data_IF_557696700142
#
_entry.id   IF_557696700142
#
_cell.length_a   1.000
_cell.length_b   1.000
_cell.length_c   1.000
_cell.angle_alpha   90.00
_cell.angle_beta   90.00
_cell.angle_gamma   90.00
#
_symmetry.space_group_name_H-M   'P 1'
#
loop_
_entity.id
_entity.type
_entity.pdbx_description
1 polymer ?
#
# COMPACT_ATOMS: atom_id res chain seq x y z
N UNK A 1 19.49 -31.39 -40.06
CA UNK A 1 19.99 -29.84 -39.42
C UNK A 1 18.80 -28.93 -40.07
N UNK A 2 17.51 -28.39 -39.54
CA UNK A 2 16.74 -27.84 -40.55
C UNK A 2 16.35 -26.18 -40.12
N UNK A 3 16.26 -25.34 -40.46
CA UNK A 3 16.48 -23.99 -39.96
C UNK A 3 15.70 -23.31 -38.99
N UNK A 4 15.58 -23.21 -37.59
CA UNK A 4 14.92 -22.49 -37.15
C UNK A 4 14.40 -21.03 -37.75
N UNK A 5 13.23 -20.71 -38.90
CA UNK A 5 12.34 -19.36 -39.16
C UNK A 5 11.94 -18.63 -38.29
N UNK A 6 13.33 -17.81 -37.88
CA UNK A 6 12.52 -16.45 -37.00
C UNK A 6 11.78 -15.30 -37.87
N UNK A 7 10.42 -15.49 -37.50
CA UNK A 7 9.85 -14.54 -37.98
C UNK A 7 10.00 -13.31 -36.86
N UNK A 8 10.77 -12.24 -37.30
CA UNK A 8 10.92 -10.90 -36.81
C UNK A 8 12.76 -10.38 -36.94
N UNK A 9 13.60 -11.12 -37.59
CA UNK A 9 14.87 -10.51 -37.73
C UNK A 9 15.03 -10.68 -39.82
N UNK A 10 16.09 -10.07 -40.10
CA UNK A 10 16.05 -9.44 -41.20
C UNK A 10 16.43 -10.28 -41.95
N UNK A 11 15.77 -10.94 -43.27
CA UNK A 11 15.88 -11.90 -44.04
C UNK A 11 17.23 -12.24 -44.27
N UNK A 12 18.03 -12.74 -43.55
CA UNK A 12 19.82 -12.47 -43.62
C UNK A 12 20.67 -12.56 -43.12
N UNK A 13 20.35 -12.01 -41.52
CA UNK A 13 21.10 -12.24 -40.37
C UNK A 13 20.94 -13.35 -39.67
N UNK A 14 22.02 -14.27 -39.84
CA UNK A 14 22.41 -15.63 -38.87
C UNK A 14 22.18 -17.13 -39.92
N UNK A 15 22.25 -17.44 -41.11
CA UNK A 15 22.20 -18.49 -41.49
C UNK A 15 23.61 -19.14 -40.57
N UNK A 16 23.55 -19.49 -40.38
CA UNK A 16 24.47 -20.66 -39.45
C UNK A 16 24.88 -20.07 -38.37
N UNK A 17 24.91 -18.85 -37.94
CA UNK A 17 25.34 -18.65 -36.39
C UNK A 17 24.25 -19.01 -35.34
N UNK A 18 24.78 -19.90 -33.81
CA UNK A 18 23.77 -20.28 -33.18
C UNK A 18 22.94 -18.77 -32.45
N UNK A 19 21.27 -19.61 -32.09
CA UNK A 19 20.57 -18.21 -31.87
C UNK A 19 21.10 -17.44 -30.76
N UNK A 20 21.76 -18.24 -29.55
CA UNK A 20 22.03 -17.59 -28.35
C UNK A 20 23.95 -16.90 -29.03
N UNK A 21 24.21 -16.74 -30.00
CA UNK A 21 24.88 -15.34 -30.67
C UNK A 21 24.64 -14.75 -30.98
N UNK A 22 23.69 -14.44 -31.25
CA UNK A 22 23.28 -13.29 -32.21
C UNK A 22 23.71 -11.57 -31.85
N UNK A 23 23.62 -11.00 -32.51
CA UNK A 23 23.89 -9.30 -32.07
C UNK A 23 22.97 -8.97 -30.80
N UNK A 24 21.85 -9.12 -30.54
CA UNK A 24 20.71 -9.02 -30.05
C UNK A 24 21.02 -9.30 -28.69
N UNK A 25 21.65 -10.25 -28.15
CA UNK A 25 22.27 -10.58 -26.97
C UNK A 25 23.91 -9.98 -26.87
N UNK A 26 24.51 -9.83 -27.57
CA UNK A 26 26.12 -9.59 -27.13
C UNK A 26 26.48 -8.65 -26.41
N UNK A 27 24.90 -7.55 -25.56
CA UNK A 27 25.11 -6.55 -24.39
C UNK A 27 25.65 -7.16 -23.60
N UNK A 28 25.31 -8.81 -23.17
CA UNK A 28 24.95 -8.93 -21.96
C UNK A 28 25.53 -10.53 -22.50
N UNK A 29 27.06 -11.04 -22.18
CA UNK A 29 27.04 -12.89 -22.30
C UNK A 29 26.15 -13.47 -21.73
N UNK A 30 25.58 -13.25 -20.13
CA UNK A 30 24.26 -14.32 -19.41
C UNK A 30 23.25 -14.50 -20.26
N UNK A 31 22.76 -13.34 -21.14
CA UNK A 31 21.21 -13.71 -21.85
C UNK A 31 21.78 -14.80 -22.37
N UNK A 32 22.78 -14.92 -23.52
CA UNK A 32 22.80 -15.86 -24.51
C UNK A 32 23.27 -17.37 -24.08
N UNK A 33 23.60 -17.13 -22.32
CA UNK A 33 24.18 -18.52 -21.39
C UNK A 33 22.43 -18.78 -21.04
N UNK A 34 22.00 -18.14 -21.06
CA UNK A 34 20.33 -18.59 -20.59
C UNK A 34 19.44 -19.06 -21.38
N UNK A 35 19.55 -17.90 -22.78
CA UNK A 35 19.05 -18.75 -23.83
C UNK A 35 19.64 -20.14 -24.12
N UNK A 36 20.43 -20.18 -24.40
CA UNK A 36 21.06 -21.63 -24.36
C UNK A 36 20.72 -22.98 -23.96
N UNK A 37 20.77 -22.54 -22.23
CA UNK A 37 20.79 -23.22 -21.02
C UNK A 37 18.84 -23.15 -21.14
N UNK A 38 17.85 -22.56 -21.16
CA UNK A 38 16.34 -22.78 -21.91
C UNK A 38 16.22 -23.67 -23.05
N UNK A 39 16.74 -23.59 -24.34
CA UNK A 39 16.87 -24.06 -25.43
C UNK A 39 16.98 -25.44 -25.19
N UNK A 40 18.26 -26.09 -24.59
CA UNK A 40 18.74 -27.47 -24.17
C UNK A 40 17.95 -28.16 -23.28
N UNK A 41 17.40 -27.00 -22.29
CA UNK A 41 16.42 -27.52 -21.27
C UNK A 41 15.15 -28.03 -21.30
N UNK A 42 14.90 -27.54 -22.77
CA UNK A 42 13.34 -27.69 -23.22
C UNK A 42 13.58 -29.07 -24.43
N UNK A 43 14.29 -29.22 -24.48
CA UNK A 43 15.07 -29.99 -25.70
C UNK A 43 14.47 -31.63 -25.07
N UNK A 44 15.43 -31.20 -23.66
CA UNK A 44 15.20 -32.98 -22.57
C UNK A 44 14.30 -32.90 -22.17
N UNK A 45 13.34 -32.07 -22.24
CA UNK A 45 12.73 -32.26 -21.19
C UNK A 45 11.17 -32.23 -21.91
N UNK A 46 11.04 -31.53 -23.18
CA UNK A 46 9.67 -31.64 -24.00
C UNK A 46 8.39 -30.73 -23.29
N UNK A 47 8.96 -29.91 -22.32
CA UNK A 47 8.34 -28.32 -21.79
C UNK A 47 8.76 -27.91 -22.00
N UNK A 48 7.22 -26.76 -21.97
CA UNK A 48 7.76 -25.72 -22.58
C UNK A 48 8.52 -24.50 -21.77
N UNK A 49 9.01 -23.40 -21.99
CA UNK A 49 10.05 -22.55 -21.33
C UNK A 49 9.50 -21.04 -21.21
N UNK A 50 9.64 -20.33 -20.42
CA UNK A 50 8.81 -18.62 -20.79
C UNK A 50 9.99 -18.20 -19.90
N UNK A 51 10.54 -16.90 -20.18
CA UNK A 51 11.31 -16.50 -19.70
C UNK A 51 11.70 -14.65 -20.06
N UNK A 52 11.80 -14.31 -18.94
CA UNK A 52 11.84 -12.45 -19.73
C UNK A 52 13.74 -12.50 -19.93
N UNK A 53 14.21 -11.75 -20.90
CA UNK A 53 15.36 -11.44 -20.99
C UNK A 53 15.30 -9.74 -21.94
N UNK A 54 16.17 -9.01 -22.33
CA UNK A 54 16.78 -8.05 -22.69
C UNK A 54 17.00 -7.89 -23.97
N UNK A 55 16.78 -8.06 -25.25
CA UNK A 55 17.32 -7.68 -26.21
C UNK A 55 17.88 -6.31 -26.86
N UNK A 56 19.07 -6.26 -27.46
CA UNK A 56 19.50 -5.11 -27.74
C UNK A 56 18.54 -4.75 -28.90
N UNK A 57 18.14 -3.80 -28.82
CA UNK A 57 17.41 -3.12 -30.65
C UNK A 57 17.83 -2.14 -30.91
N UNK A 58 17.07 -0.98 -31.79
CA UNK A 58 17.88 0.41 -32.53
C UNK A 58 18.13 1.66 -31.35
N UNK A 59 16.99 1.56 -30.58
CA UNK A 59 16.65 2.48 -29.35
C UNK A 59 17.02 1.70 -28.51
N UNK A 60 18.08 1.12 -28.01
CA UNK A 60 18.62 0.47 -26.50
C UNK A 60 18.07 -0.72 -26.36
N UNK A 61 18.03 -1.45 -25.04
CA UNK A 61 17.53 -2.60 -24.85
C UNK A 61 16.05 -2.32 -24.81
N UNK A 62 15.77 -3.75 -25.00
CA UNK A 62 14.20 -4.11 -25.15
C UNK A 62 13.57 -4.95 -24.35
N UNK A 63 13.27 -5.03 -23.57
CA UNK A 63 12.52 -6.29 -22.61
C UNK A 63 11.51 -7.17 -23.83
N UNK A 64 12.02 -8.60 -23.50
CA UNK A 64 11.27 -9.56 -24.12
C UNK A 64 10.47 -10.58 -22.88
N UNK A 65 9.43 -10.78 -23.26
CA UNK A 65 8.44 -12.35 -22.87
C UNK A 65 9.16 -13.49 -23.78
N UNK A 66 10.09 -14.28 -23.64
CA UNK A 66 10.64 -15.17 -24.63
C UNK A 66 10.05 -16.99 -24.15
N UNK A 67 9.37 -17.35 -25.11
CA UNK A 67 8.91 -18.50 -25.06
C UNK A 67 9.54 -19.51 -26.20
N UNK A 68 9.75 -20.66 -25.50
CA UNK A 68 10.32 -21.69 -26.18
C UNK A 68 9.35 -23.04 -26.18
N UNK A 69 8.88 -23.49 -26.81
CA UNK A 69 7.83 -24.72 -27.09
C UNK A 69 8.34 -25.87 -27.94
N UNK A 70 8.59 -26.96 -27.18
CA UNK A 70 9.05 -28.17 -27.94
C UNK A 70 8.00 -28.50 -28.45
N UNK A 71 7.85 -28.95 -29.82
CA UNK A 71 6.90 -29.84 -30.60
C UNK A 71 7.52 -31.45 -30.78
N UNK A 72 6.16 -32.07 -30.22
CA UNK A 72 7.15 -33.50 -29.63
C UNK A 72 6.47 -34.60 -31.15
N UNK A 73 6.73 -35.45 -31.70
CA UNK A 73 6.54 -36.39 -32.48
C UNK A 73 5.38 -37.24 -31.71
N UNK A 74 4.78 -38.52 -32.44
CA UNK A 74 4.04 -39.30 -32.12
C UNK A 74 4.66 -40.50 -30.91
N UNK A 75 5.92 -40.29 -31.11
CA UNK A 75 6.85 -41.17 -30.01
C UNK A 75 7.11 -40.09 -28.99
N UNK A 76 6.88 -38.97 -28.54
CA UNK A 76 7.48 -37.97 -27.55
C UNK A 76 8.56 -37.80 -27.99
N UNK A 77 9.51 -37.80 -28.95
CA UNK A 77 10.54 -36.99 -29.08
C UNK A 77 9.91 -35.68 -29.61
N UNK A 78 10.95 -34.73 -28.78
CA UNK A 78 11.28 -33.51 -29.47
C UNK A 78 12.19 -33.29 -31.06
N UNK A 79 11.14 -33.03 -32.17
CA UNK A 79 11.16 -32.86 -33.38
C UNK A 79 11.78 -31.25 -33.57
N UNK A 80 11.22 -30.59 -32.98
CA UNK A 80 10.97 -28.94 -33.13
C UNK A 80 10.78 -28.31 -32.11
N UNK A 81 11.82 -27.37 -32.65
CA UNK A 81 11.34 -25.86 -31.31
C UNK A 81 10.86 -24.64 -32.04
N UNK A 82 9.47 -24.26 -31.47
CA UNK A 82 8.97 -22.79 -32.02
C UNK A 82 9.40 -21.57 -30.78
N UNK A 83 10.12 -20.64 -31.23
CA UNK A 83 10.16 -19.97 -30.43
C UNK A 83 9.35 -18.81 -30.62
N UNK A 84 9.20 -17.89 -29.87
CA UNK A 84 8.06 -16.50 -29.77
C UNK A 84 8.62 -15.81 -29.23
N UNK A 85 8.60 -14.29 -29.02
CA UNK A 85 9.06 -13.08 -28.33
C UNK A 85 7.95 -12.64 -28.88
N UNK A 86 7.45 -11.73 -27.36
CA UNK A 86 6.57 -10.64 -27.15
C UNK A 86 7.33 -9.14 -26.47
N UNK A 87 7.90 -8.12 -27.35
CA UNK A 87 8.17 -7.27 -26.43
C UNK A 87 6.81 -6.49 -25.32
N UNK A 88 7.79 -6.60 -24.28
CA UNK A 88 6.91 -6.18 -22.76
C UNK A 88 7.34 -4.37 -22.50
N UNK A 89 7.73 -3.40 -22.98
CA UNK A 89 7.93 -2.38 -22.66
C UNK A 89 6.78 -1.89 -22.25
N UNK A 90 5.50 -1.97 -22.54
CA UNK A 90 4.27 -1.39 -22.12
C UNK A 90 4.14 -1.45 -21.21
N UNK A 91 3.86 -2.97 -20.66
CA UNK A 91 3.33 -3.88 -19.80
C UNK A 91 4.47 -3.46 -18.63
N UNK A 92 5.78 -3.80 -19.15
CA UNK A 92 6.57 -3.43 -17.77
C UNK A 92 6.18 -1.50 -17.20
N UNK A 93 5.95 -0.68 -18.18
CA UNK A 93 6.03 0.90 -17.67
C UNK A 93 4.71 0.61 -16.89
N UNK A 94 3.63 0.13 -17.52
CA UNK A 94 2.12 0.16 -16.61
C UNK A 94 2.41 -1.02 -15.78
N UNK A 95 2.76 -1.44 -15.18
CA UNK A 95 3.04 -1.97 -13.49
C UNK A 95 4.02 -1.05 -12.82
N UNK A 96 4.42 -0.77 -13.10
CA UNK A 96 5.16 0.26 -12.76
C UNK A 96 4.88 2.21 -12.47
N UNK A 97 4.11 2.03 -13.47
CA UNK A 97 3.34 3.64 -13.40
C UNK A 97 2.22 3.22 -12.14
N UNK A 98 1.35 1.63 -12.23
CA UNK A 98 0.76 1.46 -11.31
C UNK A 98 1.06 1.33 -9.83
N UNK A 99 2.20 0.64 -9.37
CA UNK A 99 2.86 0.52 -8.26
C UNK A 99 3.19 1.78 -8.05
N UNK A 100 3.78 2.95 -8.71
CA UNK A 100 4.04 3.74 -8.34
C UNK A 100 2.91 5.10 -7.32
N UNK A 101 2.09 5.04 -8.57
CA UNK A 101 0.46 5.52 -8.41
C UNK A 101 -0.15 5.01 -6.62
N UNK A 102 -0.22 3.71 -6.55
CA UNK A 102 -0.36 2.86 -5.21
C UNK A 102 0.73 3.31 -4.52
N UNK A 103 1.75 3.45 -4.54
CA UNK A 103 2.71 3.54 -3.44
C UNK A 103 2.31 4.98 -2.63
N UNK A 104 2.07 6.01 -3.77
CA UNK A 104 1.97 7.87 -3.91
C UNK A 104 0.32 7.65 -3.17
N UNK A 105 -0.29 6.64 -3.28
CA UNK A 105 -1.48 6.69 -2.84
C UNK A 105 -1.95 6.36 -1.06
N UNK A 106 -0.87 5.43 -0.98
CA UNK A 106 -0.41 5.05 0.55
C UNK A 106 -0.32 6.10 1.34
N UNK A 107 1.15 6.56 0.68
CA UNK A 107 1.94 7.89 1.51
C UNK A 107 0.91 9.11 1.65
N UNK A 108 0.23 9.04 0.74
CA UNK A 108 -1.07 10.42 0.97
C UNK A 108 -1.97 9.62 2.29
N UNK A 109 -2.31 8.46 2.63
CA UNK A 109 -3.15 8.02 3.05
C UNK A 109 -2.84 8.00 4.85
N UNK A 110 -1.66 7.55 4.11
CA UNK A 110 -0.71 7.44 6.03
C UNK A 110 -0.73 8.83 6.39
N UNK A 111 -0.06 9.67 5.73
CA UNK A 111 0.06 11.09 6.42
C UNK A 111 -1.31 12.01 6.82
N UNK A 112 -2.58 11.65 6.04
CA UNK A 112 -3.57 12.17 6.24
C UNK A 112 -4.06 11.11 7.62
N UNK A 113 -3.64 9.77 7.85
CA UNK A 113 -3.80 9.65 9.07
C UNK A 113 -3.64 9.85 10.22
N UNK A 114 -1.61 10.08 10.21
CA UNK A 114 -1.01 10.63 11.09
C UNK A 114 -1.48 11.90 11.47
N UNK A 115 -1.86 12.98 10.49
CA UNK A 115 -2.53 14.44 11.05
C UNK A 115 -3.63 14.53 11.91
N UNK A 116 -4.69 13.16 11.67
CA UNK A 116 -5.12 13.27 12.80
C UNK A 116 -4.91 12.75 14.24
N UNK A 117 -3.78 12.32 14.46
CA UNK A 117 -3.47 11.90 15.62
C UNK A 117 -2.87 13.04 16.55
N UNK A 118 -2.59 13.23 18.13
CA UNK A 118 -1.82 14.02 18.40
C UNK A 118 -0.53 13.62 18.32
N UNK A 119 0.52 14.43 17.70
CA UNK A 119 2.26 14.41 17.47
C UNK A 119 2.57 13.68 18.76
N UNK A 120 2.38 14.00 19.82
CA UNK A 120 2.79 13.70 21.15
C UNK A 120 1.51 14.06 22.22
N UNK A 121 1.73 12.75 23.31
CA UNK A 121 0.79 12.94 24.55
C UNK A 121 1.61 13.81 25.39
N UNK A 122 1.04 14.62 26.35
CA UNK A 122 1.30 15.43 27.25
C UNK A 122 2.17 14.52 28.26
N UNK A 123 3.43 15.35 29.03
CA UNK A 123 4.42 14.76 30.28
C UNK A 123 3.42 15.04 30.85
N UNK A 124 3.10 14.30 31.60
CA UNK A 124 2.47 15.06 33.47
C UNK A 124 3.24 13.82 34.15
N UNK A 125 3.41 14.65 35.57
CA UNK A 125 4.12 14.01 36.42
C UNK A 125 3.38 12.88 37.35
N UNK A 126 4.00 11.71 37.44
CA UNK A 126 2.81 10.67 38.54
C UNK A 126 2.32 9.96 37.45
N UNK A 127 1.66 10.26 36.15
CA UNK A 127 1.43 9.41 34.82
C UNK A 127 2.50 9.13 33.72
N UNK A 128 1.66 7.96 33.10
CA UNK A 128 2.54 7.18 31.60
C UNK A 128 1.72 7.20 31.06
N UNK A 129 1.51 8.37 29.76
CA UNK A 129 0.31 8.17 28.55
C UNK A 129 0.75 7.56 27.47
N UNK A 130 0.32 6.37 27.05
CA UNK A 130 0.89 5.79 26.08
C UNK A 130 -0.48 5.65 25.18
N UNK A 131 -0.44 5.93 23.42
CA UNK A 131 -1.37 5.62 22.74
C UNK A 131 -0.38 4.43 21.54
N UNK A 132 -1.57 3.60 21.30
CA UNK A 132 -1.53 2.38 20.24
C UNK A 132 -2.56 2.71 19.28
N UNK A 133 -2.23 2.87 18.00
CA UNK A 133 -2.92 2.63 16.65
C UNK A 133 -2.82 1.66 16.29
N UNK A 134 -3.85 0.68 15.59
CA UNK A 134 -3.73 -0.32 14.64
C UNK A 134 -4.76 0.11 13.79
N UNK A 135 -4.68 0.23 12.52
CA UNK A 135 -5.63 0.12 11.88
C UNK A 135 -5.76 -1.26 11.40
N UNK A 136 -7.43 -1.82 11.60
CA UNK A 136 -7.73 -2.66 10.75
C UNK A 136 -8.09 -2.74 8.98
N UNK A 137 -8.01 -1.78 8.68
CA UNK A 137 -8.53 -1.61 7.40
C UNK A 137 -7.41 -1.55 6.25
N UNK A 138 -7.56 -1.67 5.14
CA UNK A 138 -6.46 -1.75 3.57
C UNK A 138 -5.74 -0.29 3.64
N UNK A 139 -4.51 -0.85 3.43
CA UNK A 139 -3.43 0.64 3.62
C UNK A 139 -3.89 1.79 2.83
N UNK A 140 -4.93 1.59 1.94
CA UNK A 140 -5.42 3.25 1.12
C UNK A 140 -6.38 3.17 2.14
N UNK A 141 -7.12 3.43 2.87
CA UNK A 141 -8.06 3.71 3.82
C UNK A 141 -7.54 4.28 5.03
N UNK A 142 -8.20 5.59 5.27
CA UNK A 142 -8.53 6.21 6.73
C UNK A 142 -9.28 5.89 7.48
N UNK A 143 -8.72 5.38 8.70
CA UNK A 143 -9.82 4.90 9.89
C UNK A 143 -10.62 6.48 10.82
N UNK A 144 -11.58 5.92 10.93
CA UNK A 144 -12.33 6.84 11.85
C UNK A 144 -12.07 7.00 13.14
N UNK A 145 -10.92 6.20 13.73
CA UNK A 145 -10.93 5.96 15.55
C UNK A 145 -9.73 7.43 15.39
N UNK A 146 -9.76 7.98 16.94
CA UNK A 146 -8.96 8.87 17.37
C UNK A 146 -8.97 8.85 18.59
N UNK A 147 -7.72 9.68 19.29
CA UNK A 147 -7.54 9.80 20.40
C UNK A 147 -6.75 10.90 20.76
N UNK A 148 -7.24 11.58 22.27
CA UNK A 148 -6.48 12.78 22.41
C UNK A 148 -5.93 13.01 24.14
N UNK A 149 -5.39 13.54 24.22
CA UNK A 149 -5.04 13.71 25.73
C UNK A 149 -4.34 15.21 25.76
N UNK A 150 -4.77 16.08 26.59
CA UNK A 150 -4.58 17.54 26.77
C UNK A 150 -4.69 17.92 28.15
N UNK A 151 -3.93 18.14 28.96
CA UNK A 151 -4.17 19.45 30.26
C UNK A 151 -5.35 20.68 29.53
N UNK A 152 -6.06 20.42 30.62
CA UNK A 152 -7.28 21.52 30.57
C UNK A 152 -6.85 22.70 31.72
N UNK A 153 -6.29 22.30 32.99
CA UNK A 153 -5.35 23.09 33.60
C UNK A 153 -3.97 22.54 34.40
N UNK A 154 -3.15 23.28 35.45
CA UNK A 154 -2.42 22.54 36.30
C UNK A 154 -2.74 20.86 36.96
N UNK A 155 -3.86 21.28 37.18
CA UNK A 155 -4.11 19.37 37.73
C UNK A 155 -5.37 18.69 37.08
N UNK A 156 -6.06 19.22 35.83
CA UNK A 156 -6.68 17.87 34.96
C UNK A 156 -6.02 18.14 33.90
N UNK A 157 -6.29 16.86 33.41
CA UNK A 157 -5.45 15.85 32.33
C UNK A 157 -6.98 15.49 31.93
N UNK A 158 -7.31 16.02 30.29
CA UNK A 158 -8.59 15.18 29.42
C UNK A 158 -8.24 14.24 28.99
N UNK A 159 -8.40 13.06 28.99
CA UNK A 159 -8.41 11.82 27.69
C UNK A 159 -9.75 11.61 26.62
N UNK A 160 -9.73 11.53 25.08
CA UNK A 160 -10.59 11.48 24.34
C UNK A 160 -9.89 10.19 23.54
N UNK A 161 -11.09 9.47 23.30
CA UNK A 161 -11.34 8.53 22.54
C UNK A 161 -12.66 8.42 21.69
N UNK A 162 -12.46 8.37 20.08
CA UNK A 162 -13.60 8.74 19.86
C UNK A 162 -13.77 7.25 17.85
N UNK A 163 -14.42 7.04 17.72
CA UNK A 163 -14.87 6.50 16.12
C UNK A 163 -16.02 7.12 15.55
N UNK A 164 -15.45 7.71 14.09
CA UNK A 164 -16.96 8.03 13.02
C UNK A 164 -17.03 7.08 12.30
N UNK A 165 -18.25 6.69 11.96
CA UNK A 165 -19.06 5.93 11.28
C UNK A 165 -18.52 6.26 9.76
N UNK A 166 -17.63 5.02 8.99
CA UNK A 166 -17.19 5.56 7.74
C UNK A 166 -15.91 5.29 7.59
N UNK A 167 -15.00 5.52 6.57
CA UNK A 167 -13.82 5.46 6.26
C UNK A 167 -13.35 6.87 4.68
N UNK A 168 -12.07 6.52 4.52
CA UNK A 168 -11.77 7.71 3.69
C UNK A 168 -11.22 9.36 3.67
N UNK A 169 -11.50 10.06 3.11
CA UNK A 169 -11.01 11.56 3.35
C UNK A 169 -12.54 11.82 3.60
N UNK A 170 -13.41 12.13 3.74
CA UNK A 170 -14.81 12.37 4.58
C UNK A 170 -14.22 11.93 6.20
N UNK A 171 -14.01 11.36 6.05
CA UNK A 171 -14.79 10.72 8.07
C UNK A 171 -12.92 11.13 8.59
N UNK A 172 -11.91 11.11 7.62
CA UNK A 172 -10.51 11.83 8.04
C UNK A 172 -11.13 13.15 8.91
N UNK A 173 -11.66 14.05 7.76
CA UNK A 173 -12.19 15.41 7.91
C UNK A 173 -13.18 15.82 9.10
N UNK A 174 -14.06 14.45 9.33
CA UNK A 174 -14.75 15.02 10.51
C UNK A 174 -14.07 14.86 11.61
N UNK A 175 -12.74 13.33 11.86
CA UNK A 175 -12.47 13.32 12.51
C UNK A 175 -11.42 14.37 13.27
N UNK A 176 -10.78 15.19 12.33
CA UNK A 176 -10.02 16.17 12.88
C UNK A 176 -10.88 17.34 13.48
N UNK A 177 -12.12 17.57 12.71
CA UNK A 177 -12.97 18.54 13.16
C UNK A 177 -13.84 18.38 14.70
N UNK A 178 -13.83 16.86 15.18
CA UNK A 178 -14.50 16.41 16.63
C UNK A 178 -13.55 16.60 17.40
N UNK A 179 -11.82 16.22 16.83
CA UNK A 179 -10.84 16.14 18.00
C UNK A 179 -10.54 17.83 18.67
N UNK A 180 -10.53 18.85 17.12
CA UNK A 180 -10.08 19.96 17.48
C UNK A 180 -11.10 20.90 18.17
N UNK A 181 -12.67 20.40 18.38
CA UNK A 181 -13.44 20.83 18.96
C UNK A 181 -13.56 20.05 19.87
N UNK A 182 -13.51 18.92 20.30
CA UNK A 182 -13.21 18.32 21.78
C UNK A 182 -12.13 19.52 22.34
N UNK A 183 -11.00 19.75 22.13
CA UNK A 183 -10.29 20.71 22.74
C UNK A 183 -10.91 22.05 23.41
N UNK A 184 -11.34 22.60 22.45
CA UNK A 184 -11.73 24.30 22.15
C UNK A 184 -13.34 24.29 22.96
N UNK A 185 -14.36 23.07 23.41
CA UNK A 185 -15.09 22.76 24.42
C UNK A 185 -14.63 22.49 25.56
N UNK A 186 -13.60 21.50 25.70
CA UNK A 186 -13.41 21.47 27.02
C UNK A 186 -12.53 22.51 27.78
N UNK A 187 -11.90 23.51 27.19
CA UNK A 187 -11.34 24.62 27.23
C UNK A 187 -12.38 25.32 28.80
N UNK A 188 -13.93 25.84 27.91
CA UNK A 188 -15.16 26.45 28.08
C UNK A 188 -15.83 25.59 29.06
N UNK A 189 -16.28 24.55 28.65
CA UNK A 189 -17.30 23.38 29.54
C UNK A 189 -16.46 22.69 30.58
N UNK A 190 -16.81 23.09 32.03
CA UNK A 190 -16.41 21.80 32.87
C UNK A 190 -17.33 20.92 33.13
N UNK A 191 -16.64 19.29 33.40
CA UNK A 191 -17.01 18.45 33.47
C UNK A 191 -17.51 17.59 32.17
N UNK A 192 -17.26 15.99 32.05
CA UNK A 192 -17.14 14.88 30.61
C UNK A 192 -18.94 15.49 30.16
N UNK A 193 -19.91 15.46 30.56
CA UNK A 193 -21.12 15.51 30.15
C UNK A 193 -21.62 16.30 29.97
N UNK A 194 -21.27 17.94 30.34
CA UNK A 194 -21.16 18.92 29.31
C UNK A 194 -20.68 19.14 28.21
N UNK A 195 -19.24 18.56 28.42
CA UNK A 195 -18.34 18.36 27.00
C UNK A 195 -19.07 17.62 25.90
N UNK A 196 -19.53 16.39 26.54
CA UNK A 196 -20.46 15.73 25.83
C UNK A 196 -21.39 16.44 25.06
N UNK A 197 -22.60 16.98 25.71
CA UNK A 197 -23.78 17.25 25.53
C UNK A 197 -23.77 18.61 24.35
N UNK A 198 -22.26 19.30 24.60
CA UNK A 198 -21.96 20.42 23.53
C UNK A 198 -21.57 19.80 21.99
N UNK A 199 -20.20 18.74 22.02
CA UNK A 199 -19.69 17.75 21.05
C UNK A 199 -21.13 17.10 20.23
N UNK A 200 -22.01 16.21 20.60
CA UNK A 200 -23.19 15.90 20.20
C UNK A 200 -23.92 17.38 19.45
N UNK A 201 -24.28 18.31 19.91
CA UNK A 201 -24.78 19.63 19.11
C UNK A 201 -23.92 20.23 17.90
N UNK A 202 -22.32 19.80 18.33
CA UNK A 202 -21.47 20.10 17.07
C UNK A 202 -21.49 19.29 15.84
N UNK A 203 -21.43 18.44 16.33
CA UNK A 203 -21.44 16.72 15.21
C UNK A 203 -23.03 17.21 14.09
N UNK A 204 -24.01 17.02 14.78
CA UNK A 204 -25.01 17.81 13.95
C UNK A 204 -24.46 18.85 12.76
N UNK A 205 -23.69 20.02 12.95
CA UNK A 205 -23.28 20.48 12.14
C UNK A 205 -21.78 20.21 10.87
N UNK A 206 -21.21 18.95 11.33
CA UNK A 206 -20.39 18.45 10.51
C UNK A 206 -21.06 17.22 9.63
N UNK A 207 -21.12 17.64 7.85
CA UNK A 207 -21.89 16.50 7.21
C UNK A 207 -21.66 15.62 7.04
N UNK A 208 -20.28 15.21 7.51
CA UNK A 208 -19.82 13.70 7.39
C UNK A 208 -19.52 12.90 8.31
N UNK A 209 -20.25 13.79 9.80
CA UNK A 209 -20.35 12.63 10.91
C UNK A 209 -21.59 12.21 10.82
N UNK A 210 -21.90 11.29 10.23
CA UNK A 210 -23.61 10.77 10.26
C UNK A 210 -23.50 10.00 11.59
N UNK A 211 -22.74 9.60 12.34
CA UNK A 211 -22.77 8.79 13.43
C UNK A 211 -21.10 9.09 13.66
N UNK A 212 -20.66 9.14 15.26
CA UNK A 212 -19.62 8.74 16.57
C UNK A 212 -20.14 8.17 16.93
N UNK A 213 -19.24 7.30 17.49
CA UNK A 213 -19.17 6.84 19.33
C UNK A 213 -17.73 7.78 20.09
N UNK A 214 -18.03 8.14 21.14
CA UNK A 214 -16.73 8.55 21.95
C UNK A 214 -16.80 8.18 23.04
N UNK A 215 -15.37 7.92 23.85
CA UNK A 215 -15.39 8.32 25.25
C UNK A 215 -14.86 9.74 25.64
N UNK A 216 -14.95 10.27 26.90
CA UNK A 216 -14.24 11.53 26.95
C UNK A 216 -13.74 11.00 28.87
N UNK A 217 -12.72 11.39 29.03
CA UNK A 217 -12.60 11.38 30.75
C UNK A 217 -11.60 12.72 31.10
N UNK A 218 -12.24 13.26 32.31
CA UNK A 218 -11.43 13.94 33.20
C UNK A 218 -10.98 13.72 34.17
N UNK A 219 -9.18 13.30 34.35
CA UNK A 219 -8.65 13.20 35.62
C UNK A 219 -7.77 13.93 36.77
N UNK A 220 -8.36 14.37 37.79
CA UNK A 220 -8.01 15.35 39.04
C UNK A 220 -7.10 15.06 38.94
N UNK A 221 -6.08 15.47 39.24
CA UNK A 221 -4.42 14.46 39.49
C UNK A 221 -4.32 15.14 41.06
N UNK A 222 -4.82 16.04 41.62
CA UNK A 222 -5.11 16.34 42.67
C UNK A 222 -5.30 14.97 43.98
N UNK A 223 -6.42 14.86 43.58
CA UNK A 223 -7.71 13.59 44.08
C UNK A 223 -7.73 12.14 43.57
N UNK A 224 -6.63 12.08 42.05
CA UNK A 224 -6.65 11.01 41.73
C UNK A 224 -7.89 10.43 40.72
N UNK A 225 -9.07 11.26 41.11
CA UNK A 225 -10.18 10.91 40.89
C UNK A 225 -10.78 11.43 38.81
N UNK A 226 -11.09 10.00 38.23
CA UNK A 226 -11.14 10.25 36.96
C UNK A 226 -12.92 10.03 36.91
N UNK A 227 -13.54 11.58 36.07
CA UNK A 227 -14.85 11.38 36.32
C UNK A 227 -14.83 11.42 34.25
N UNK A 228 -16.00 10.19 34.11
CA UNK A 228 -16.18 10.19 32.25
C UNK A 228 -17.54 10.27 31.88
N UNK A 229 -17.63 10.67 30.55
CA UNK A 229 -18.93 9.97 29.65
C UNK A 229 -18.81 9.38 28.52
N UNK A 230 -19.29 8.46 28.24
CA UNK A 230 -19.71 7.40 27.20
C UNK A 230 -20.56 8.06 26.10
N UNK A 231 -20.70 8.14 25.03
CA UNK A 231 -21.90 8.04 24.22
C UNK A 231 -21.17 6.80 22.97
N UNK A 232 -21.87 5.65 23.06
CA UNK A 232 -21.68 4.46 22.33
C UNK A 232 -20.50 3.78 22.09
N UNK A 233 -19.72 4.21 22.91
CA UNK A 233 -18.06 4.11 22.31
C UNK A 233 -17.87 2.53 23.35
N UNK A 234 -16.73 1.71 23.79
CA UNK A 234 -16.82 0.25 24.64
C UNK A 234 -16.32 0.98 25.62
N UNK A 235 -16.82 0.20 26.62
CA UNK A 235 -16.38 0.48 27.96
C UNK A 235 -15.22 0.55 28.23
N UNK A 236 -14.10 1.79 29.28
CA UNK A 236 -12.96 1.24 29.49
C UNK A 236 -13.07 -0.02 30.66
N UNK A 237 -11.62 -0.39 30.86
CA UNK A 237 -11.75 -2.06 31.35
C UNK A 237 -11.13 -1.02 32.88
#
# INVERSE_FOLDING_TARGET
MRGYELTGDRPGAGLGTPFWELPSWRHDPTVGELIRSEIETATRSGRARRFDVHAAGPNGLVPLDFQIVPVVDELGRVEQLVMSSLEITERLRYEAELAAALDHQRSITHRLQRSLLPDTLPQVEGLHIAAVYRSAMDELDVGGDWYDAFELDDHRLALAIGDIVGRGIDAAGATGQLRSATRAIADTIQGPAGVMARLDRFAHAVPAAVGATMMYLELDRRTWRATFCRAGHVPPL
#
